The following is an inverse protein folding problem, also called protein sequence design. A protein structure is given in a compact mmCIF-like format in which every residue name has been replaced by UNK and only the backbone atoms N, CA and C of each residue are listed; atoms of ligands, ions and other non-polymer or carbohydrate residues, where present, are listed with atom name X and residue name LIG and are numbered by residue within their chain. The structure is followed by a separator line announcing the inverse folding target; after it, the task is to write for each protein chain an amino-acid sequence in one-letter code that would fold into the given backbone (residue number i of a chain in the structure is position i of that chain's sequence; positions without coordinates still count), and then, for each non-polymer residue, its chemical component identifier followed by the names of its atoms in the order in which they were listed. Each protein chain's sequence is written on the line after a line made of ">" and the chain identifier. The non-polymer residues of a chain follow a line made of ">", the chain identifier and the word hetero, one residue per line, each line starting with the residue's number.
data_IF_885041780640
#
_entry.id   IF_885041780640
#
_cell.length_a   1.000
_cell.length_b   1.000
_cell.length_c   1.000
_cell.angle_alpha   90.00
_cell.angle_beta   90.00
_cell.angle_gamma   90.00
#
_symmetry.space_group_name_H-M   'P 1'
#
loop_
_entity.id
_entity.type
_entity.pdbx_description
1 polymer ?
#
# COMPACT_ATOMS: atom_id res chain seq x y z
N UNK A 1 -20.73 40.24 -53.16
CA UNK A 1 -21.63 39.47 -52.19
C UNK A 1 -20.95 38.36 -51.96
N UNK A 2 -20.53 37.68 -52.84
CA UNK A 2 -19.97 36.23 -52.76
C UNK A 2 -19.19 35.69 -52.23
N UNK A 3 -17.38 36.54 -52.26
CA UNK A 3 -16.36 36.21 -51.84
C UNK A 3 -16.23 36.53 -50.34
N UNK A 4 -17.25 37.83 -49.29
CA UNK A 4 -16.81 37.68 -48.29
C UNK A 4 -18.00 36.60 -47.20
N UNK A 5 -18.72 36.14 -48.32
CA UNK A 5 -19.37 34.72 -47.37
C UNK A 5 -18.72 33.42 -47.64
N UNK A 6 -17.81 33.41 -48.58
CA UNK A 6 -17.14 32.01 -48.80
C UNK A 6 -15.80 32.32 -47.77
N UNK A 7 -15.17 33.58 -47.49
CA UNK A 7 -14.24 33.46 -46.31
C UNK A 7 -15.13 33.07 -45.09
N UNK A 8 -16.30 33.97 -44.82
CA UNK A 8 -16.61 33.49 -43.96
C UNK A 8 -17.37 32.52 -43.17
N UNK A 9 -17.38 31.60 -44.35
CA UNK A 9 -17.81 29.96 -44.11
C UNK A 9 -16.52 29.22 -44.00
N UNK A 10 -15.49 29.61 -45.03
CA UNK A 10 -14.07 28.80 -44.70
C UNK A 10 -14.25 29.10 -42.77
N UNK A 11 -13.72 30.10 -42.38
CA UNK A 11 -13.72 30.46 -41.51
C UNK A 11 -14.28 29.46 -40.68
N UNK A 12 -15.75 29.70 -40.58
CA UNK A 12 -16.53 28.59 -39.30
C UNK A 12 -15.46 27.28 -39.37
N UNK A 13 -15.64 26.93 -40.53
CA UNK A 13 -15.42 25.70 -40.62
C UNK A 13 -14.10 24.83 -39.94
N UNK A 14 -12.72 26.09 -40.41
CA UNK A 14 -11.72 25.63 -39.48
C UNK A 14 -11.48 25.85 -38.08
N UNK A 15 -12.33 26.53 -37.78
CA UNK A 15 -12.92 27.22 -36.03
C UNK A 15 -13.37 25.74 -35.74
N UNK A 16 -14.42 25.08 -36.21
CA UNK A 16 -14.75 23.72 -36.03
C UNK A 16 -13.86 22.41 -36.19
N UNK A 17 -13.27 22.13 -37.43
CA UNK A 17 -11.93 21.48 -37.19
C UNK A 17 -10.99 21.64 -36.22
N UNK A 18 -10.44 22.62 -35.36
CA UNK A 18 -10.00 22.94 -34.58
C UNK A 18 -10.72 22.55 -32.48
N UNK A 19 -12.16 22.89 -32.84
CA UNK A 19 -13.01 22.10 -32.10
C UNK A 19 -13.06 20.86 -31.73
N UNK A 20 -12.96 19.72 -32.23
CA UNK A 20 -13.16 18.74 -33.17
C UNK A 20 -12.21 17.32 -32.49
N UNK A 21 -11.55 18.19 -32.03
CA UNK A 21 -10.06 17.02 -31.85
C UNK A 21 -10.00 17.06 -30.17
N UNK A 22 -11.09 17.46 -29.43
CA UNK A 22 -10.91 16.86 -28.16
C UNK A 22 -10.55 15.29 -27.93
N UNK A 23 -9.54 15.07 -28.19
CA UNK A 23 -9.10 12.91 -27.35
C UNK A 23 -10.52 13.45 -26.30
N UNK A 24 -11.28 12.92 -26.34
CA UNK A 24 -11.56 12.32 -25.01
C UNK A 24 -10.83 11.22 -25.26
N UNK A 25 -9.54 11.15 -23.96
CA UNK A 25 -9.19 10.51 -23.17
C UNK A 25 -9.91 9.69 -22.37
N UNK A 26 -10.07 8.14 -23.20
CA UNK A 26 -11.22 7.27 -22.55
C UNK A 26 -10.79 7.41 -21.19
N UNK A 27 -11.12 7.65 -19.83
CA UNK A 27 -11.05 7.41 -18.58
C UNK A 27 -10.82 5.54 -18.63
N UNK A 28 -9.62 5.37 -18.19
CA UNK A 28 -9.49 3.93 -18.09
C UNK A 28 -9.75 3.83 -16.91
N UNK A 29 -11.02 2.50 -17.03
CA UNK A 29 -11.75 2.01 -15.76
C UNK A 29 -10.95 1.73 -14.45
N UNK A 30 -10.93 1.96 -13.18
CA UNK A 30 -10.47 1.38 -12.10
C UNK A 30 -10.15 -0.15 -12.41
N UNK A 31 -9.16 -0.53 -12.01
CA UNK A 31 -9.18 -2.10 -12.06
C UNK A 31 -10.31 -2.70 -10.97
N UNK A 32 -10.94 -3.94 -11.44
CA UNK A 32 -11.82 -4.69 -10.80
C UNK A 32 -11.24 -5.76 -9.79
N UNK A 33 -11.54 -5.49 -8.53
CA UNK A 33 -11.12 -6.33 -7.33
C UNK A 33 -12.24 -6.83 -6.66
N UNK A 34 -11.72 -8.19 -6.59
CA UNK A 34 -13.05 -8.97 -5.19
C UNK A 34 -12.60 -8.33 -4.22
N UNK A 35 -11.56 -7.18 -3.33
CA UNK A 35 -11.33 -6.42 -2.25
C UNK A 35 -12.33 -6.03 -1.62
N UNK A 36 -12.92 -5.29 -0.86
CA UNK A 36 -13.52 -4.83 0.21
C UNK A 36 -13.04 -3.32 -0.23
N UNK A 37 -11.96 -3.12 0.45
CA UNK A 37 -11.12 -1.92 0.21
C UNK A 37 -9.69 -2.32 -1.10
N UNK A 38 -9.60 -1.20 -1.39
CA UNK A 38 -7.90 -0.83 -2.23
C UNK A 38 -7.95 0.61 -2.70
N UNK A 39 -6.28 0.66 -2.78
CA UNK A 39 -5.43 1.79 -2.80
C UNK A 39 -4.68 1.82 -3.59
N UNK A 40 -4.42 2.17 -5.04
CA UNK A 40 -3.29 2.37 -6.13
C UNK A 40 -2.85 3.56 -5.91
N UNK A 41 -1.03 3.85 -5.86
CA UNK A 41 -0.78 4.84 -5.65
C UNK A 41 0.46 4.71 -6.40
N UNK A 42 0.76 5.99 -7.14
CA UNK A 42 2.27 6.15 -7.84
C UNK A 42 3.59 6.26 -6.38
N UNK A 43 4.35 4.89 -6.71
CA UNK A 43 5.69 4.77 -5.44
C UNK A 43 6.47 5.93 -5.39
N UNK A 44 6.61 6.94 -6.61
CA UNK A 44 7.70 7.66 -6.03
C UNK A 44 6.95 9.25 -5.75
N UNK A 45 5.79 10.05 -6.13
CA UNK A 45 5.09 10.69 -5.82
C UNK A 45 4.27 11.00 -4.58
N UNK A 46 3.62 9.39 -4.48
CA UNK A 46 2.80 9.30 -3.43
C UNK A 46 1.41 9.32 -3.85
N UNK A 47 1.22 9.87 -5.05
CA UNK A 47 -0.23 10.39 -5.47
C UNK A 47 -1.05 9.01 -5.79
N UNK A 48 -2.12 8.94 -5.13
CA UNK A 48 -3.31 7.94 -5.12
C UNK A 48 -3.88 7.76 -7.13
N UNK A 49 -3.66 7.08 -7.73
CA UNK A 49 -4.29 6.65 -8.75
C UNK A 49 -5.96 6.29 -8.80
N UNK A 50 -6.13 5.70 -7.81
CA UNK A 50 -7.55 5.39 -7.36
C UNK A 50 -7.64 4.46 -6.33
N UNK A 51 -8.67 3.97 -6.24
CA UNK A 51 -9.07 3.53 -5.10
C UNK A 51 -10.56 3.14 -4.53
N UNK A 52 -11.25 2.47 -3.46
CA UNK A 52 -12.17 1.93 -3.60
C UNK A 52 -12.14 1.61 -1.99
N UNK A 53 -13.10 2.62 -1.12
CA UNK A 53 -13.14 2.91 0.36
C UNK A 53 -11.96 2.98 1.10
N UNK A 54 -11.26 4.01 0.31
CA UNK A 54 -9.59 4.30 0.96
C UNK A 54 -10.17 4.98 2.55
N UNK A 55 -10.86 5.37 3.33
CA UNK A 55 -11.04 5.86 4.27
C UNK A 55 -11.62 5.12 5.27
N UNK A 56 -11.81 3.87 4.81
CA UNK A 56 -12.56 2.93 5.54
C UNK A 56 -11.98 1.78 6.60
N UNK A 57 -12.01 2.16 8.07
CA UNK A 57 -11.24 1.34 8.94
C UNK A 57 -12.19 -0.30 8.51
N UNK A 58 -10.96 -1.25 8.46
CA UNK A 58 -10.78 -2.55 8.25
C UNK A 58 -9.60 -3.05 9.14
N UNK A 59 -10.48 -4.62 9.29
CA UNK A 59 -9.09 -5.42 10.11
C UNK A 59 -8.22 -5.97 8.88
N UNK A 60 -7.11 -5.12 9.14
CA UNK A 60 -5.80 -5.37 8.07
C UNK A 60 -4.93 -6.97 8.10
N UNK A 61 -5.36 -7.98 9.16
CA UNK A 61 -4.54 -8.64 9.43
C UNK A 61 -3.32 -8.64 9.58
N UNK A 62 -2.15 -9.65 9.06
CA UNK A 62 -0.89 -9.48 9.08
C UNK A 62 -0.05 -8.30 8.51
N UNK A 63 -1.02 -7.24 7.88
CA UNK A 63 -0.33 -6.38 7.00
C UNK A 63 -0.23 -4.95 8.45
N UNK A 64 -0.72 -5.08 9.60
CA UNK A 64 -0.19 -4.54 10.58
C UNK A 64 1.26 -4.85 11.07
N UNK A 65 2.01 -5.56 10.85
CA UNK A 65 3.60 -6.75 11.24
C UNK A 65 4.47 -5.17 10.53
N UNK A 66 3.76 -4.81 9.14
CA UNK A 66 4.87 -3.46 8.83
C UNK A 66 4.96 -2.73 9.27
N UNK A 67 3.68 -2.59 10.32
CA UNK A 67 4.03 -1.36 11.21
C UNK A 67 4.66 -1.55 12.32
N UNK A 68 4.51 -2.79 12.97
CA UNK A 68 5.31 -3.28 13.98
C UNK A 68 7.02 -3.40 13.71
N UNK A 69 7.58 -4.02 12.50
CA UNK A 69 8.80 -3.43 12.01
C UNK A 69 9.18 -1.80 12.21
N UNK A 70 8.49 -1.63 11.53
CA UNK A 70 9.02 -0.20 11.04
C UNK A 70 9.35 0.91 12.71
N UNK A 71 8.43 0.62 13.59
CA UNK A 71 8.79 1.05 15.27
C UNK A 71 9.69 0.20 15.55
N UNK A 72 10.08 -0.96 15.58
CA UNK A 72 11.19 -1.40 16.36
C UNK A 72 12.57 -1.63 15.39
N UNK A 73 12.56 -1.24 13.98
CA UNK A 73 13.73 -0.71 13.13
C UNK A 73 14.29 0.91 13.98
N UNK A 74 12.88 2.01 13.85
CA UNK A 74 13.09 3.14 14.29
C UNK A 74 13.56 3.12 15.85
N UNK A 75 13.28 2.13 16.63
CA UNK A 75 13.63 2.16 18.22
C UNK A 75 14.56 1.16 18.96
N UNK A 76 14.56 0.90 18.30
CA UNK A 76 15.26 -0.47 18.68
C UNK A 76 16.55 -0.92 18.12
N UNK A 77 17.26 -1.45 18.66
CA UNK A 77 18.95 -2.32 18.12
C UNK A 77 18.67 -3.58 17.21
N UNK A 78 19.24 -3.93 16.08
CA UNK A 78 18.70 -5.04 15.71
C UNK A 78 19.48 -6.22 16.02
N UNK A 79 20.95 -5.80 17.25
CA UNK A 79 21.62 -6.69 17.79
C UNK A 79 21.28 -7.23 19.45
N UNK A 80 19.95 -6.39 19.34
CA UNK A 80 19.34 -6.29 20.88
C UNK A 80 18.76 -7.45 20.96
N UNK A 81 18.94 -8.48 21.72
CA UNK A 81 18.74 -9.90 22.66
C UNK A 81 18.00 -9.85 23.84
N UNK A 82 16.60 -10.92 22.94
CA UNK A 82 15.54 -11.24 23.55
C UNK A 82 14.93 -12.33 23.73
N UNK A 83 15.08 -12.57 25.54
CA UNK A 83 14.54 -13.92 25.91
C UNK A 83 12.76 -14.20 25.47
N UNK A 84 12.70 -14.97 24.69
CA UNK A 84 10.99 -15.52 24.49
C UNK A 84 10.50 -16.01 26.03
N UNK A 85 9.78 -15.55 26.27
CA UNK A 85 8.95 -15.45 27.58
C UNK A 85 7.96 -16.77 27.08
N UNK A 86 6.99 -17.51 28.29
CA UNK A 86 5.77 -18.34 27.80
C UNK A 86 4.75 -17.65 27.43
N UNK A 87 4.74 -16.49 27.96
CA UNK A 87 3.34 -15.43 27.02
C UNK A 87 3.41 -15.17 26.08
N UNK A 88 4.63 -15.63 25.43
CA UNK A 88 5.04 -14.71 23.90
C UNK A 88 4.25 -16.41 22.95
N UNK A 89 4.66 -16.90 23.76
CA UNK A 89 3.81 -18.36 22.97
C UNK A 89 1.93 -18.12 22.14
N UNK A 90 2.47 -17.55 21.38
CA UNK A 90 0.41 -17.69 20.78
C UNK A 90 0.25 -18.25 19.34
N UNK A 91 -0.95 -18.87 19.03
CA UNK A 91 -1.96 -19.36 18.47
C UNK A 91 -1.45 -18.77 16.73
N UNK A 92 -1.25 -19.92 15.78
CA UNK A 92 -2.12 -18.94 14.87
C UNK A 92 -0.21 -18.77 14.00
N UNK A 93 -0.59 -18.22 12.90
CA UNK A 93 1.63 -18.08 12.49
C UNK A 93 2.67 -18.19 13.30
N UNK A 94 3.42 -18.76 13.29
CA UNK A 94 4.29 -18.83 14.04
C UNK A 94 5.81 -19.49 13.44
N UNK A 95 6.91 -18.67 14.36
CA UNK A 95 8.15 -19.13 13.65
C UNK A 95 8.84 -20.31 14.50
N UNK A 96 7.80 -20.76 15.79
CA UNK A 96 8.16 -21.76 16.34
C UNK A 96 9.02 -21.73 17.39
N UNK A 97 8.49 -20.33 18.21
CA UNK A 97 9.76 -20.00 19.41
C UNK A 97 9.37 -20.86 20.49
N UNK A 98 10.57 -21.33 21.16
CA UNK A 98 10.22 -21.75 22.78
C UNK A 98 10.99 -21.11 23.69
N UNK A 99 9.89 -21.46 25.30
CA UNK A 99 10.72 -20.11 26.07
C UNK A 99 11.65 -20.60 26.37
N UNK A 100 12.19 -19.56 26.85
CA UNK A 100 14.03 -19.54 27.32
C UNK A 100 15.02 -19.27 25.98
N UNK A 101 14.33 -19.77 24.89
CA UNK A 101 15.11 -19.26 23.50
C UNK A 101 15.60 -17.72 23.74
N UNK A 102 16.87 -17.27 23.27
CA UNK A 102 17.52 -15.84 22.73
C UNK A 102 17.57 -15.67 21.82
N UNK A 103 17.17 -14.79 21.09
CA UNK A 103 17.40 -14.33 19.77
C UNK A 103 17.35 -12.71 19.84
N UNK A 104 18.02 -12.65 18.76
CA UNK A 104 18.50 -10.81 18.37
C UNK A 104 17.07 -10.72 17.85
N UNK A 105 16.58 -9.09 17.91
CA UNK A 105 16.06 -8.50 17.56
C UNK A 105 15.65 -8.68 15.42
N UNK A 106 16.74 -8.85 14.92
CA UNK A 106 17.35 -8.86 13.63
C UNK A 106 16.80 -10.31 13.72
N UNK A 107 16.63 -11.85 14.69
CA UNK A 107 16.21 -13.13 14.11
C UNK A 107 14.79 -12.51 13.96
N UNK A 108 14.02 -11.93 15.69
CA UNK A 108 13.02 -12.09 15.47
C UNK A 108 11.46 -10.83 14.46
N UNK A 109 12.62 -9.99 13.96
CA UNK A 109 11.61 -9.55 12.53
C UNK A 109 11.74 -10.36 11.19
N UNK A 110 12.58 -11.17 11.12
CA UNK A 110 12.98 -12.29 10.24
C UNK A 110 11.97 -13.26 10.15
N UNK A 111 11.73 -13.61 11.64
CA UNK A 111 10.51 -14.72 12.22
C UNK A 111 8.84 -13.90 11.94
N UNK A 112 9.02 -12.75 11.74
CA UNK A 112 8.07 -11.80 11.88
C UNK A 112 7.73 -11.69 10.69
N UNK A 113 8.16 -11.17 9.77
CA UNK A 113 7.51 -11.17 8.39
C UNK A 113 7.54 -12.21 7.31
N UNK A 114 8.67 -13.28 7.53
CA UNK A 114 8.37 -14.29 6.64
C UNK A 114 7.77 -15.66 7.05
N UNK A 115 7.58 -16.16 7.95
CA UNK A 115 6.61 -16.86 8.43
C UNK A 115 5.26 -15.85 8.75
N UNK A 116 5.39 -14.76 9.12
CA UNK A 116 4.26 -13.93 9.66
C UNK A 116 3.81 -14.23 11.27
N UNK A 117 5.17 -15.11 12.02
CA UNK A 117 4.77 -15.07 13.39
C UNK A 117 4.18 -14.15 14.49
N UNK A 118 3.15 -14.66 14.85
CA UNK A 118 2.59 -14.35 16.44
C UNK A 118 3.83 -14.17 17.75
N UNK A 119 4.03 -15.09 18.12
CA UNK A 119 5.19 -14.94 18.73
C UNK A 119 6.24 -14.35 18.84
N UNK A 120 7.12 -13.98 17.68
CA UNK A 120 7.41 -13.07 16.73
C UNK A 120 7.63 -11.77 17.54
N UNK A 121 5.82 -11.23 17.23
CA UNK A 121 5.57 -10.23 17.09
C UNK A 121 5.24 -9.69 18.79
N UNK A 122 5.02 -10.76 19.53
CA UNK A 122 4.90 -10.29 20.95
C UNK A 122 6.05 -10.57 21.69
N UNK A 123 7.52 -11.29 21.36
CA UNK A 123 8.46 -11.13 21.53
C UNK A 123 8.95 -9.48 21.06
N UNK A 124 9.04 -8.70 20.30
CA UNK A 124 9.18 -7.70 19.71
C UNK A 124 8.63 -6.61 20.66
N UNK A 125 6.71 -6.79 20.83
CA UNK A 125 6.51 -5.96 21.27
C UNK A 125 7.13 -5.86 22.85
N UNK A 126 7.66 -6.58 23.55
CA UNK A 126 8.24 -7.00 24.84
C UNK A 126 9.48 -6.22 25.06
N UNK A 127 10.30 -5.68 23.82
CA UNK A 127 11.50 -5.42 24.07
C UNK A 127 11.44 -3.59 23.98
#
# INVERSE_FOLDING_TARGET
>A
MTRVVQRRAALVLMVCSLLGCVDCAAAQSAPQTGAEAFILMDAGSGRVLTGKNTERELAIASTTKIMTTLVALETGNLSDKVTVKQNHLKEGSSMYLRAGEVLTLEELLYGLLLPSGNDAAECIADT
#
